data_IF_190717621176
#
_entry.id   IF_190717621176
#
_cell.length_a   1.000
_cell.length_b   1.000
_cell.length_c   1.000
_cell.angle_alpha   90.00
_cell.angle_beta   90.00
_cell.angle_gamma   90.00
#
_symmetry.space_group_name_H-M   'P 1'
#
loop_
_entity.id
_entity.type
_entity.pdbx_description
1 polymer ?
#
# COMPACT_ATOMS: atom_id res chain seq x y z
N UNK A 1 -18.73 -16.84 -0.60
CA UNK A 1 -17.09 -16.63 -0.83
C UNK A 1 -16.61 -16.20 -1.94
N UNK A 2 -17.13 -15.65 -3.31
CA UNK A 2 -16.21 -15.07 -4.15
C UNK A 2 -16.88 -13.56 -3.73
N UNK A 3 -17.76 -13.19 -2.98
CA UNK A 3 -17.27 -12.14 -3.26
C UNK A 3 -16.94 -10.77 -2.15
N UNK A 4 -16.73 -11.60 -0.97
CA UNK A 4 -16.02 -11.39 0.50
C UNK A 4 -14.32 -10.99 0.03
N UNK A 5 -13.74 -11.80 -0.73
CA UNK A 5 -12.39 -11.98 -1.16
C UNK A 5 -11.59 -11.07 -2.72
N UNK A 6 -13.10 -10.91 -3.40
CA UNK A 6 -13.06 -9.58 -4.73
C UNK A 6 -12.44 -8.29 -4.44
N UNK A 7 -12.72 -7.59 -3.00
CA UNK A 7 -12.13 -6.51 -2.73
C UNK A 7 -10.41 -6.41 -2.42
N UNK A 8 -9.95 -7.50 -1.86
CA UNK A 8 -9.12 -7.94 -1.76
C UNK A 8 -8.01 -8.34 -3.25
N UNK A 9 -8.33 -9.12 -3.58
CA UNK A 9 -7.57 -9.24 -5.19
C UNK A 9 -7.79 -8.23 -6.17
N UNK A 10 -8.70 -7.03 -5.84
CA UNK A 10 -8.74 -6.05 -6.96
C UNK A 10 -7.75 -5.17 -6.24
N UNK A 11 -8.04 -4.76 -5.12
CA UNK A 11 -6.85 -4.24 -4.15
C UNK A 11 -5.16 -4.40 -4.26
N UNK A 12 -5.02 -5.85 -4.37
CA UNK A 12 -3.51 -5.74 -4.57
C UNK A 12 -3.44 -6.04 -6.00
N UNK A 13 -4.17 -6.33 -6.81
CA UNK A 13 -3.82 -5.98 -8.22
C UNK A 13 -3.72 -4.46 -8.45
N UNK A 14 -4.35 -4.19 -8.15
CA UNK A 14 -4.84 -2.52 -8.47
C UNK A 14 -3.08 -1.90 -7.77
N UNK A 15 -2.70 -2.43 -6.78
CA UNK A 15 -1.65 -2.38 -6.42
C UNK A 15 -0.05 -2.44 -6.91
N UNK A 16 -0.33 -3.77 -7.25
CA UNK A 16 0.79 -4.51 -8.18
C UNK A 16 0.84 -3.57 -9.52
N UNK A 17 0.12 -3.15 -9.97
CA UNK A 17 -0.13 -2.20 -11.10
C UNK A 17 0.06 -1.25 -11.24
N UNK A 18 -0.09 -0.44 -10.07
CA UNK A 18 0.26 1.09 -9.70
C UNK A 18 1.69 1.18 -9.81
N UNK A 19 2.23 -0.02 -8.46
CA UNK A 19 3.93 0.37 -8.01
C UNK A 19 4.20 -0.43 -9.83
N UNK A 20 4.14 -0.84 -10.88
CA UNK A 20 4.90 -1.36 -11.96
C UNK A 20 4.93 0.18 -12.67
N UNK A 21 3.29 0.61 -13.33
CA UNK A 21 3.65 2.07 -13.62
C UNK A 21 4.40 2.89 -13.15
N UNK A 22 4.30 3.03 -11.95
CA UNK A 22 5.32 4.02 -11.21
C UNK A 22 7.05 4.13 -11.74
N UNK A 23 6.91 2.57 -11.28
CA UNK A 23 8.63 2.23 -11.59
C UNK A 23 9.16 2.28 -12.83
N UNK A 24 7.88 2.46 -14.29
CA UNK A 24 8.68 1.63 -15.36
C UNK A 24 8.72 3.96 -15.88
N UNK A 25 7.54 4.65 -14.77
CA UNK A 25 7.50 5.73 -15.38
C UNK A 25 8.71 6.66 -14.85
N UNK A 26 9.45 6.03 -13.72
CA UNK A 26 10.45 6.57 -13.08
C UNK A 26 12.05 5.99 -13.74
N UNK A 27 12.10 5.11 -13.96
CA UNK A 27 13.29 4.80 -14.95
C UNK A 27 13.13 4.98 -16.16
N UNK A 28 12.07 5.52 -16.41
CA UNK A 28 12.32 6.64 -17.63
C UNK A 28 12.83 7.99 -18.04
N UNK A 29 12.14 8.66 -16.94
CA UNK A 29 12.72 10.08 -16.16
C UNK A 29 13.69 10.26 -15.82
N UNK A 30 14.46 8.85 -15.23
CA UNK A 30 15.95 9.00 -14.81
C UNK A 30 16.81 8.67 -15.96
N UNK A 31 16.53 7.86 -16.93
CA UNK A 31 16.88 8.02 -17.97
C UNK A 31 17.64 9.03 -18.98
N UNK A 32 16.66 10.44 -18.87
CA UNK A 32 17.02 11.74 -19.44
C UNK A 32 17.86 12.60 -18.72
N UNK A 33 17.25 12.23 -17.09
CA UNK A 33 17.84 13.48 -15.65
C UNK A 33 19.38 13.14 -15.10
N UNK A 34 19.95 13.23 -15.13
CA UNK A 34 21.23 12.77 -13.94
C UNK A 34 20.84 13.52 -12.67
N UNK A 35 19.97 13.12 -12.14
CA UNK A 35 19.61 13.25 -10.67
C UNK A 35 20.41 12.23 -9.60
N UNK A 36 20.48 13.17 -8.57
CA UNK A 36 21.62 12.38 -7.49
C UNK A 36 20.60 11.23 -7.11
N UNK A 37 21.75 10.06 -6.58
CA UNK A 37 21.00 9.17 -5.95
C UNK A 37 20.13 9.01 -4.47
N UNK A 38 20.63 10.27 -4.04
CA UNK A 38 19.98 10.71 -2.58
C UNK A 38 18.52 11.63 -2.87
N UNK A 39 18.36 12.07 -4.43
CA UNK A 39 17.66 12.93 -4.61
C UNK A 39 16.14 11.36 -4.93
N UNK A 40 16.97 10.99 -5.91
CA UNK A 40 16.46 9.72 -6.23
C UNK A 40 15.19 8.67 -4.86
N UNK A 41 16.24 8.30 -4.25
CA UNK A 41 15.86 7.20 -3.21
C UNK A 41 14.73 8.00 -2.28
N UNK A 42 14.80 9.34 -2.17
CA UNK A 42 13.94 10.46 -1.44
C UNK A 42 12.43 10.17 -1.93
N UNK A 43 12.69 10.36 -3.48
CA UNK A 43 11.73 10.41 -4.42
C UNK A 43 10.75 8.67 -4.76
N UNK A 44 11.48 7.88 -4.40
CA UNK A 44 10.73 6.26 -4.28
C UNK A 44 10.22 6.46 -3.08
N UNK A 45 11.01 7.02 -1.69
CA UNK A 45 10.22 7.00 -0.64
C UNK A 45 9.05 7.48 -0.44
N UNK A 46 8.83 8.74 -1.24
CA UNK A 46 7.69 9.89 -0.91
C UNK A 46 6.54 8.78 -1.99
N UNK A 47 6.91 8.55 -3.43
CA UNK A 47 6.07 7.70 -4.42
C UNK A 47 5.88 6.68 -3.51
N UNK A 48 6.43 5.76 -2.70
CA UNK A 48 5.94 3.86 -2.13
C UNK A 48 4.64 4.98 -0.83
N UNK A 49 4.71 5.34 -0.29
CA UNK A 49 4.24 5.76 0.98
C UNK A 49 2.60 5.98 0.28
N UNK A 50 2.62 7.23 -0.90
CA UNK A 50 1.81 7.87 -1.06
C UNK A 50 0.85 6.79 -1.73
N UNK A 51 1.39 5.64 -2.96
CA UNK A 51 0.83 4.90 -3.18
C UNK A 51 0.20 3.64 -2.42
N UNK A 52 0.95 3.47 -1.24
CA UNK A 52 0.13 2.88 -0.25
C UNK A 52 -1.30 3.00 0.55
N UNK A 53 -1.23 5.15 0.72
CA UNK A 53 -1.86 5.79 0.53
C UNK A 53 -3.55 5.67 -0.49
N UNK A 54 -2.87 5.87 -1.56
CA UNK A 54 -4.27 5.56 -2.45
C UNK A 54 -4.51 4.24 -2.47
N UNK A 55 -3.79 3.26 -2.15
CA UNK A 55 -4.49 1.51 -2.05
C UNK A 55 -5.13 1.69 -0.70
N UNK A 56 -5.02 2.21 0.14
CA UNK A 56 -5.62 2.18 1.82
C UNK A 56 -7.19 2.59 1.15
N UNK A 57 -6.93 3.61 0.62
CA UNK A 57 -7.88 4.38 0.16
C UNK A 57 -9.44 3.70 -0.58
N UNK A 58 -8.62 2.97 -1.72
CA UNK A 58 -9.58 2.21 -2.59
C UNK A 58 -10.01 0.90 -1.98
N UNK A 59 -8.89 0.29 -1.27
CA UNK A 59 -9.32 -0.91 -0.70
C UNK A 59 -10.75 -0.43 0.50
N UNK A 60 -10.36 0.95 1.36
CA UNK A 60 -11.92 1.07 2.38
C UNK A 60 -13.18 1.50 1.23
N UNK A 61 -12.98 1.91 0.23
CA UNK A 61 -14.25 2.38 -0.63
C UNK A 61 -14.62 1.32 -0.81
N UNK A 62 -13.80 -0.01 -1.34
CA UNK A 62 -14.42 -1.77 -1.95
C UNK A 62 -15.22 -2.43 -0.69
N UNK A 63 -14.59 -2.14 0.84
CA UNK A 63 -15.41 -3.00 1.69
C UNK A 63 -16.33 -2.17 2.45
N UNK A 64 -17.68 -3.47 2.84
CA UNK A 64 -18.58 -2.63 2.55
C UNK A 64 -19.29 -3.42 4.44
N UNK A 65 -18.77 -4.58 4.25
CA UNK A 65 -18.97 -5.37 5.37
C UNK A 65 -17.81 -5.73 6.44
N UNK A 66 -18.56 -5.59 7.61
CA UNK A 66 -17.05 -6.09 8.52
C UNK A 66 -16.22 -4.98 8.79
N UNK A 67 -16.10 -3.56 8.31
CA UNK A 67 -14.88 -3.23 8.10
C UNK A 67 -13.89 -3.01 9.18
N UNK A 68 -14.36 -3.36 9.90
CA UNK A 68 -12.83 -3.36 11.24
C UNK A 68 -12.38 -4.73 11.17
N UNK A 69 -12.85 -5.81 11.48
CA UNK A 69 -12.06 -7.08 10.61
C UNK A 69 -11.47 -6.79 9.30
N UNK A 70 -11.71 -5.98 8.36
CA UNK A 70 -10.86 -5.92 7.45
C UNK A 70 -9.65 -4.96 7.15
N UNK A 71 -10.17 -3.74 8.05
CA UNK A 71 -8.59 -3.19 8.36
C UNK A 71 -7.78 -3.81 9.50
N UNK A 72 -7.70 -5.16 10.29
CA UNK A 72 -6.86 -5.94 10.61
C UNK A 72 -6.25 -6.73 9.42
N UNK A 73 -7.03 -7.61 8.46
CA UNK A 73 -6.87 -8.78 7.76
C UNK A 73 -5.93 -7.54 6.79
N UNK A 74 -6.10 -6.80 6.46
CA UNK A 74 -5.56 -6.35 5.12
C UNK A 74 -3.66 -5.95 5.08
N UNK A 75 -3.55 -5.40 6.80
CA UNK A 75 -2.51 -4.80 6.98
C UNK A 75 -1.57 -6.03 6.85
N UNK A 76 -1.98 -7.37 7.36
CA UNK A 76 -1.83 -8.79 7.74
C UNK A 76 -1.02 -9.47 6.52
N UNK A 77 -2.17 -9.30 5.24
CA UNK A 77 -1.63 -9.68 4.40
C UNK A 77 -0.67 -9.11 3.61
N UNK A 78 -0.53 -7.82 3.52
CA UNK A 78 0.65 -7.09 3.06
C UNK A 78 2.00 -7.46 3.72
N UNK A 79 1.37 -7.72 5.38
CA UNK A 79 2.93 -8.13 5.94
C UNK A 79 3.59 -9.38 5.23
N UNK A 80 2.81 -10.37 5.52
CA UNK A 80 3.30 -11.79 4.99
C UNK A 80 3.67 -11.17 3.58
N UNK A 81 3.13 -10.66 2.89
CA UNK A 81 3.67 -10.83 1.07
C UNK A 81 4.80 -9.77 1.47
N UNK A 82 5.01 -8.86 2.33
CA UNK A 82 6.92 -8.50 2.01
C UNK A 82 7.88 -9.42 2.76
N UNK A 83 6.96 -10.40 4.03
CA UNK A 83 8.18 -11.18 4.29
C UNK A 83 8.83 -12.41 3.60
N UNK A 84 7.49 -12.60 2.90
CA UNK A 84 8.13 -13.58 1.73
C UNK A 84 9.14 -12.73 0.16
N UNK A 85 8.82 -11.49 0.15
CA UNK A 85 9.83 -11.19 -0.88
C UNK A 85 11.23 -10.48 -0.35
N UNK A 86 11.51 -10.43 1.13
CA UNK A 86 12.50 -10.04 1.71
C UNK A 86 12.66 -10.84 2.91
N UNK A 87 12.84 -12.28 2.60
CA UNK A 87 13.17 -13.29 3.79
C UNK A 87 14.21 -13.32 3.81
N UNK A 88 15.69 -13.44 2.77
CA UNK A 88 17.04 -12.98 3.05
C UNK A 88 17.18 -11.55 3.59
N UNK A 89 16.57 -10.19 3.50
CA UNK A 89 17.33 -9.14 4.18
C UNK A 89 15.82 -8.53 4.70
N UNK A 90 15.58 -9.36 6.05
CA UNK A 90 14.67 -8.83 6.78
C UNK A 90 15.01 -7.91 7.45
N UNK A 91 14.43 -6.43 7.46
CA UNK A 91 14.72 -4.85 8.27
C UNK A 91 13.66 -5.19 8.80
N UNK A 92 13.93 -4.33 10.19
CA UNK A 92 12.40 -3.43 10.63
C UNK A 92 11.63 -2.68 10.21
N UNK A 93 12.36 -1.76 8.98
CA UNK A 93 11.84 -0.60 8.53
C UNK A 93 10.62 -1.65 7.56
N UNK A 94 10.31 -3.01 6.84
CA UNK A 94 9.34 -3.48 6.38
C UNK A 94 8.37 -3.74 7.76
N UNK A 95 8.46 -3.41 8.45
CA UNK A 95 7.24 -3.66 9.36
C UNK A 95 6.42 -1.92 9.81
N UNK A 96 7.11 -0.93 8.98
CA UNK A 96 6.66 0.48 9.05
C UNK A 96 5.33 0.92 8.05
N UNK A 97 5.58 -0.35 7.18
CA UNK A 97 4.75 0.12 5.59
C UNK A 97 3.12 -0.42 6.01
N UNK A 98 3.30 -1.74 6.92
CA UNK A 98 1.68 -2.42 7.17
C UNK A 98 1.53 -1.67 8.20
N UNK A 99 2.27 -0.82 9.49
CA UNK A 99 1.72 -0.33 10.52
C UNK A 99 0.85 0.99 9.66
N UNK A 100 1.58 1.85 8.48
CA UNK A 100 1.20 2.93 8.07
C UNK A 100 -0.09 2.86 7.55
N UNK A 101 -0.24 1.49 6.59
CA UNK A 101 -1.73 1.04 5.99
C UNK A 101 -3.01 0.70 7.50
N UNK A 102 -2.50 0.31 8.20
CA UNK A 102 -3.50 -0.18 9.55
C UNK A 102 -3.82 1.49 10.05
N UNK A 103 -2.86 2.41 10.35
CA UNK A 103 -3.27 3.42 11.16
C UNK A 103 -4.06 4.47 10.14
N UNK A 104 -3.85 4.80 8.61
CA UNK A 104 -4.42 5.30 7.61
C UNK A 104 -5.94 4.53 7.83
N UNK A 105 -6.53 3.10 7.33
CA UNK A 105 -7.36 2.75 7.52
C UNK A 105 -8.25 2.68 8.78
N UNK A 106 -7.85 3.03 10.02
CA UNK A 106 -8.56 3.11 11.15
C UNK A 106 -8.95 4.33 10.90
N UNK A 107 -7.61 5.33 11.04
CA UNK A 107 -8.39 6.70 10.81
C UNK A 107 -9.51 6.94 9.76
N UNK A 108 -9.25 6.56 8.40
CA UNK A 108 -10.69 6.37 7.80
C UNK A 108 -12.24 6.24 8.46
N UNK A 109 -11.95 4.66 9.21
CA UNK A 109 -13.12 4.43 9.86
C UNK A 109 -13.75 5.42 11.39
N UNK A 110 -12.40 5.83 12.01
CA UNK A 110 -13.36 6.97 12.39
C UNK A 110 -13.63 8.05 11.84
N UNK A 111 -12.99 9.04 11.15
CA UNK A 111 -13.59 10.06 10.15
C UNK A 111 -15.23 9.66 9.77
N UNK A 112 -15.25 8.44 9.20
CA UNK A 112 -15.99 7.88 8.95
C UNK A 112 -17.73 7.54 9.47
N UNK A 113 -17.56 7.26 10.53
CA UNK A 113 -18.50 7.19 11.68
C UNK A 113 -18.50 8.50 12.42
N UNK A 114 -18.21 9.34 12.49
CA UNK A 114 -18.29 10.95 13.04
C UNK A 114 -19.14 11.22 12.21
N UNK A 115 -19.03 11.21 10.72
CA UNK A 115 -20.09 11.81 9.65
C UNK A 115 -21.43 11.04 9.64
N UNK A 116 -21.61 10.05 10.53
CA UNK A 116 -23.07 9.05 10.63
C UNK A 116 -23.44 9.77 11.82
#
# INVERSE_FOLDING_TARGET
MKKIMMPYLLAYFFLFVSYFLVSFIMAVLLSFMHISSFVYNILLIIMNYFLLSVFTLFFFKNVKEKPWIHGLIFPFIYLIIQIIFHFQEFKFTLLLKPLWLLILYFLLLYIKKKQQ
#
